data_IF_933185499643
#
_entry.id   IF_933185499643
#
_cell.length_a   1.000
_cell.length_b   1.000
_cell.length_c   1.000
_cell.angle_alpha   90.00
_cell.angle_beta   90.00
_cell.angle_gamma   90.00
#
_symmetry.space_group_name_H-M   'P 1'
#
loop_
_entity.id
_entity.type
_entity.pdbx_description
1 polymer ?
#
# COMPACT_ATOMS: atom_id res chain seq x y z
N UNK A 1 -39.58 -29.05 -41.23
CA UNK A 1 -38.16 -29.51 -40.76
C UNK A 1 -36.95 -28.37 -39.89
N UNK A 2 -36.73 -28.76 -38.76
CA UNK A 2 -35.75 -27.61 -37.86
C UNK A 2 -34.55 -27.02 -38.47
N UNK A 3 -34.21 -25.81 -38.61
CA UNK A 3 -33.60 -25.60 -36.79
C UNK A 3 -33.12 -23.95 -36.94
N UNK A 4 -32.89 -23.34 -35.80
CA UNK A 4 -32.28 -22.18 -35.30
C UNK A 4 -30.73 -22.46 -34.57
N UNK A 5 -29.77 -21.83 -34.76
CA UNK A 5 -30.25 -20.78 -33.17
C UNK A 5 -29.62 -19.51 -33.64
N UNK A 6 -29.96 -19.18 -32.44
CA UNK A 6 -29.34 -17.11 -32.21
C UNK A 6 -28.02 -16.43 -32.08
N UNK A 7 -28.08 -15.52 -32.08
CA UNK A 7 -27.34 -14.70 -31.95
C UNK A 7 -27.36 -12.88 -31.22
N UNK A 8 -27.05 -13.24 -29.98
CA UNK A 8 -27.31 -11.99 -29.33
C UNK A 8 -25.63 -11.43 -29.14
N UNK A 9 -25.03 -10.48 -29.59
CA UNK A 9 -24.21 -9.70 -29.57
C UNK A 9 -24.21 -8.29 -28.94
N UNK A 10 -24.29 -8.01 -27.77
CA UNK A 10 -23.66 -7.84 -26.91
C UNK A 10 -22.58 -6.34 -27.03
N UNK A 11 -22.89 -5.28 -26.34
CA UNK A 11 -22.31 -4.32 -25.65
C UNK A 11 -21.20 -4.09 -25.81
N UNK A 12 -21.12 -2.93 -26.77
CA UNK A 12 -19.66 -2.19 -26.47
C UNK A 12 -19.87 -0.83 -25.64
N UNK A 13 -19.96 -1.46 -24.18
CA UNK A 13 -19.12 -0.49 -23.25
C UNK A 13 -18.08 -0.10 -23.63
N UNK A 14 -17.63 1.08 -24.12
CA UNK A 14 -16.33 2.17 -23.90
C UNK A 14 -15.56 1.44 -22.60
N UNK A 15 -14.28 0.93 -22.63
CA UNK A 15 -13.31 1.17 -21.93
C UNK A 15 -13.09 2.04 -20.39
N UNK A 16 -13.79 2.01 -19.69
CA UNK A 16 -13.23 3.08 -18.93
C UNK A 16 -11.72 2.46 -17.66
N UNK A 17 -11.02 2.24 -18.28
CA UNK A 17 -10.12 1.61 -17.53
C UNK A 17 -9.50 2.70 -16.32
N UNK A 18 -9.96 2.47 -15.17
CA UNK A 18 -9.73 3.33 -13.68
C UNK A 18 -7.64 3.63 -14.06
N UNK A 19 -7.30 5.01 -13.51
CA UNK A 19 -5.88 4.63 -13.14
C UNK A 19 -5.77 3.84 -12.27
N UNK A 20 -4.25 3.74 -12.40
CA UNK A 20 -3.77 2.56 -11.40
C UNK A 20 -4.13 2.77 -9.70
N UNK A 21 -5.02 2.05 -9.23
CA UNK A 21 -5.68 2.40 -7.99
C UNK A 21 -4.56 2.45 -7.28
N UNK A 22 -4.09 3.07 -6.12
CA UNK A 22 -3.03 3.52 -5.51
C UNK A 22 -3.91 2.02 -4.38
N UNK A 23 -3.67 1.14 -4.19
CA UNK A 23 -4.09 0.03 -2.76
C UNK A 23 -3.30 0.43 -1.76
N UNK A 24 -3.73 1.56 -1.15
CA UNK A 24 -3.39 1.43 -0.09
C UNK A 24 -3.73 1.02 1.36
N UNK A 25 -3.06 1.22 2.19
CA UNK A 25 -3.17 0.23 3.63
C UNK A 25 -4.93 0.52 4.47
N UNK A 26 -5.42 -0.55 5.13
CA UNK A 26 -6.13 0.31 6.29
C UNK A 26 -5.78 1.18 7.10
N UNK A 27 -6.83 1.79 8.03
CA UNK A 27 -6.46 2.94 8.83
C UNK A 27 -5.50 2.17 10.20
N UNK A 28 -4.84 3.04 10.53
CA UNK A 28 -4.34 4.29 10.35
C UNK A 28 -3.22 4.67 8.95
N UNK A 29 -2.85 2.84 8.67
CA UNK A 29 -1.38 3.97 7.88
C UNK A 29 -1.95 3.68 6.45
N UNK A 30 -3.62 4.30 5.44
CA UNK A 30 -3.67 4.51 4.40
C UNK A 30 -3.72 6.04 4.41
N UNK A 31 -3.11 7.39 5.38
CA UNK A 31 -2.84 8.41 4.93
C UNK A 31 -2.72 9.13 6.19
N UNK A 32 -1.50 8.08 7.25
CA UNK A 32 -0.96 8.81 8.92
C UNK A 32 -0.36 10.63 8.63
N UNK A 33 -1.19 11.13 9.55
CA UNK A 33 -1.05 12.50 9.62
C UNK A 33 0.59 12.58 10.35
N UNK A 34 1.68 13.47 9.13
CA UNK A 34 3.04 13.37 9.64
C UNK A 34 3.56 12.32 9.10
N UNK A 35 3.37 11.37 8.48
CA UNK A 35 4.17 10.32 7.63
C UNK A 35 5.14 10.77 6.70
N UNK A 36 6.67 10.41 7.13
CA UNK A 36 7.55 11.06 6.29
C UNK A 36 8.75 9.71 5.67
N UNK A 37 7.43 8.50 5.60
CA UNK A 37 8.03 7.85 4.59
C UNK A 37 6.75 6.80 4.23
N UNK A 38 7.10 5.55 3.14
CA UNK A 38 5.78 4.84 2.58
C UNK A 38 6.89 3.24 2.48
N UNK A 39 5.82 2.59 3.07
CA UNK A 39 6.98 1.23 2.74
C UNK A 39 5.46 0.59 1.50
N UNK A 40 6.09 -0.01 1.02
CA UNK A 40 5.03 -0.65 -0.48
C UNK A 40 5.35 -2.11 -0.03
N UNK A 41 4.12 -2.73 0.43
CA UNK A 41 4.37 -4.43 0.52
C UNK A 41 4.84 -5.39 -0.88
N UNK A 42 4.72 -6.22 -0.73
CA UNK A 42 4.85 -7.19 -2.11
C UNK A 42 3.70 -7.23 -3.08
N UNK A 43 2.83 -7.24 -2.57
CA UNK A 43 1.04 -6.88 -3.43
C UNK A 43 0.97 -5.63 -3.42
N UNK A 44 1.69 -5.19 -3.69
CA UNK A 44 2.06 -3.33 -3.96
C UNK A 44 1.02 -2.17 -2.96
N UNK A 45 0.92 -2.89 -1.52
CA UNK A 45 0.14 -1.96 -0.88
C UNK A 45 0.78 -0.81 0.07
N UNK A 46 0.64 0.43 -0.13
CA UNK A 46 1.12 1.35 0.32
C UNK A 46 0.70 1.78 1.77
N UNK A 47 1.61 1.65 2.74
CA UNK A 47 1.40 1.87 4.23
C UNK A 47 2.09 3.41 4.48
N UNK A 48 1.32 4.67 4.20
CA UNK A 48 2.23 5.51 5.58
C UNK A 48 2.55 5.47 6.99
N UNK A 49 3.67 6.09 6.96
CA UNK A 49 4.20 5.35 8.30
C UNK A 49 5.51 6.34 8.64
N UNK A 50 5.41 6.22 10.47
CA UNK A 50 6.81 7.34 10.89
C UNK A 50 8.09 6.65 10.98
N UNK A 51 8.88 7.15 10.18
CA UNK A 51 11.06 6.78 10.43
C UNK A 51 11.36 6.80 11.68
N UNK A 52 10.56 7.46 12.55
CA UNK A 52 10.94 7.88 14.08
C UNK A 52 10.35 6.38 14.65
N UNK A 53 9.35 6.10 14.80
CA UNK A 53 8.46 5.28 15.17
C UNK A 53 9.68 3.79 14.92
N UNK A 54 9.45 3.68 13.50
CA UNK A 54 10.33 2.62 12.95
C UNK A 54 11.47 2.40 13.27
N UNK A 55 12.49 3.68 13.63
CA UNK A 55 13.92 3.36 13.93
C UNK A 55 14.07 2.75 15.50
N UNK A 56 13.13 3.39 16.57
CA UNK A 56 13.17 3.59 17.59
C UNK A 56 12.71 1.85 17.88
N UNK A 57 11.77 0.81 17.10
CA UNK A 57 11.49 -0.33 17.45
C UNK A 57 11.88 -1.55 16.87
N UNK A 58 12.85 -0.87 15.72
CA UNK A 58 13.69 -1.94 14.55
C UNK A 58 14.98 -1.21 14.05
N UNK A 59 15.96 -1.89 14.62
CA UNK A 59 17.68 -1.50 14.11
C UNK A 59 17.91 -1.66 12.37
N UNK A 60 16.98 -2.26 12.27
CA UNK A 60 17.05 -2.72 10.33
C UNK A 60 16.27 -1.73 9.68
N UNK A 61 15.45 -0.94 10.29
CA UNK A 61 14.66 0.25 9.64
C UNK A 61 15.40 1.49 9.84
N UNK A 62 15.94 1.88 11.38
CA UNK A 62 16.96 2.73 11.44
C UNK A 62 18.00 2.86 10.12
N UNK A 63 19.10 1.78 10.17
CA UNK A 63 19.71 0.85 9.44
C UNK A 63 19.35 2.07 7.62
N UNK A 64 18.11 1.20 7.31
CA UNK A 64 17.78 1.47 6.23
C UNK A 64 17.50 2.58 5.48
N UNK A 65 17.11 3.68 7.03
CA UNK A 65 16.48 5.12 6.64
C UNK A 65 18.10 5.78 6.51
N UNK A 66 18.96 5.38 6.90
CA UNK A 66 20.54 6.26 6.37
C UNK A 66 20.84 6.08 5.72
N UNK A 67 20.76 5.05 4.64
CA UNK A 67 20.65 4.58 3.29
C UNK A 67 20.69 5.81 2.60
N UNK A 68 21.66 6.03 1.77
CA UNK A 68 21.67 7.21 0.93
C UNK A 68 20.72 7.59 -0.18
N UNK A 69 19.86 8.46 -0.19
CA UNK A 69 18.71 7.65 -1.49
C UNK A 69 19.66 8.80 -2.55
N UNK A 70 18.72 8.28 -4.03
CA UNK A 70 19.09 8.98 -5.06
C UNK A 70 18.38 10.44 -4.92
N UNK A 71 19.37 11.42 -5.65
CA UNK A 71 18.91 12.65 -5.92
C UNK A 71 17.83 13.30 -6.13
N UNK A 72 17.28 12.29 -7.33
CA UNK A 72 15.83 12.39 -7.48
C UNK A 72 14.61 11.84 -7.12
N UNK A 73 14.73 11.59 -5.94
CA UNK A 73 14.13 10.90 -4.86
C UNK A 73 12.80 11.87 -4.28
N UNK A 74 11.35 11.03 -4.76
CA UNK A 74 10.45 12.02 -4.10
C UNK A 74 10.36 12.42 -2.51
N UNK A 75 10.22 13.72 -1.86
CA UNK A 75 9.91 14.37 -0.74
C UNK A 75 9.60 13.52 0.37
N UNK A 76 8.94 12.48 -0.31
CA UNK A 76 8.28 11.58 0.71
C UNK A 76 8.76 9.91 0.04
N UNK A 77 9.78 9.32 0.53
CA UNK A 77 10.66 8.07 0.12
C UNK A 77 9.62 6.88 -0.03
N UNK A 78 9.62 5.93 -1.31
CA UNK A 78 8.40 4.96 -1.15
C UNK A 78 9.43 3.92 -0.92
N UNK A 79 9.78 3.23 -0.12
CA UNK A 79 10.52 2.07 0.08
C UNK A 79 9.63 0.48 -0.21
N UNK A 80 10.21 -0.32 -1.07
CA UNK A 80 9.77 -1.53 -1.40
C UNK A 80 10.13 -2.57 -0.15
N UNK A 81 9.39 -3.66 -0.02
CA UNK A 81 9.59 -4.63 1.30
C UNK A 81 9.03 -6.12 0.77
N UNK A 82 9.59 -6.94 1.12
CA UNK A 82 9.18 -7.94 0.96
C UNK A 82 8.20 -8.58 1.10
N UNK A 83 7.56 -8.17 2.93
CA UNK A 83 5.97 -8.69 3.20
C UNK A 83 5.12 -8.21 2.16
N UNK A 84 4.21 -9.30 2.49
CA UNK A 84 2.97 -9.19 1.86
C UNK A 84 1.86 -7.90 3.33
N UNK A 85 1.32 -7.03 2.61
CA UNK A 85 0.37 -5.98 3.35
C UNK A 85 -0.40 -6.88 4.26
N UNK A 86 -0.60 -7.77 4.17
CA UNK A 86 -1.04 -8.76 5.89
C UNK A 86 -0.48 -9.29 7.01
N UNK A 87 1.19 -9.39 6.63
CA UNK A 87 2.06 -9.68 7.20
C UNK A 87 2.59 -8.40 7.93
N UNK A 88 2.57 -6.93 6.83
CA UNK A 88 3.53 -5.74 7.20
C UNK A 88 2.52 -5.25 8.56
N UNK A 89 1.00 -5.21 7.64
CA UNK A 89 -0.12 -4.62 8.96
C UNK A 89 0.49 -5.02 10.38
N UNK A 90 0.10 -6.36 10.51
CA UNK A 90 0.04 -6.79 11.58
C UNK A 90 1.65 -6.52 12.13
N UNK A 91 3.04 -6.54 11.66
CA UNK A 91 3.84 -5.98 12.27
C UNK A 91 3.43 -4.27 12.86
N UNK A 92 3.37 -3.67 11.78
CA UNK A 92 3.36 -2.50 11.90
C UNK A 92 2.36 -1.68 12.94
N UNK A 93 0.90 -2.65 13.05
CA UNK A 93 0.28 -2.84 14.70
C UNK A 93 0.95 -3.02 15.85
N UNK A 94 2.14 -3.50 15.69
CA UNK A 94 2.64 -3.68 17.23
C UNK A 94 3.15 -2.71 17.53
N UNK A 95 4.10 -2.19 16.39
CA UNK A 95 5.11 -0.79 16.49
C UNK A 95 3.95 0.73 16.73
N UNK A 96 2.85 0.55 16.69
CA UNK A 96 1.79 1.82 17.01
C UNK A 96 0.92 1.66 17.58
N UNK A 97 0.60 2.03 18.91
CA UNK A 97 -0.26 1.74 20.30
C UNK A 97 -1.23 2.56 19.41
N UNK A 98 -2.26 2.44 19.63
CA UNK A 98 -3.89 2.96 19.44
C UNK A 98 -3.92 2.43 17.89
N UNK A 99 -3.27 2.11 16.90
CA UNK A 99 -3.58 1.97 15.39
C UNK A 99 -4.66 1.08 15.35
N UNK A 100 -5.74 0.64 16.40
CA UNK A 100 -6.92 -0.10 16.18
C UNK A 100 -7.68 0.08 14.89
N UNK A 101 -8.01 -0.39 14.08
CA UNK A 101 -8.95 -0.76 13.14
C UNK A 101 -10.26 0.09 13.37
N UNK A 102 -11.02 1.49 13.06
CA UNK A 102 -11.50 2.37 13.28
C UNK A 102 -13.28 1.11 13.23
N UNK A 103 -14.05 1.05 13.64
CA UNK A 103 -15.35 0.20 14.15
C UNK A 103 -15.63 1.19 12.60
N UNK A 104 -16.09 -0.51 11.49
CA UNK A 104 -16.97 -0.28 10.25
C UNK A 104 -18.26 0.00 10.32
#
# INVERSE_FOLDING_TARGET
MSTSPSDTSSTSSRDISPGPALFLAQYPFANAPGADAILRSADGVDFYVHRAILSLVSPVFEMMFQLPQPDDAPAVPVIDVQELSAVLDRVLRFFYPGAVTAPG
#
